data_IF_255517076870
#
_entry.id   IF_255517076870
#
_cell.length_a   1.000
_cell.length_b   1.000
_cell.length_c   1.000
_cell.angle_alpha   90.00
_cell.angle_beta   90.00
_cell.angle_gamma   90.00
#
_symmetry.space_group_name_H-M   'P 1'
#
loop_
_entity.id
_entity.type
_entity.pdbx_description
1 polymer ?
#
# COMPACT_ATOMS: atom_id res chain seq x y z
N UNK A 1 -4.15 12.13 27.09
CA UNK A 1 -2.76 11.50 26.54
C UNK A 1 -4.11 10.43 25.65
N UNK A 2 -3.87 10.09 24.36
CA UNK A 2 -4.32 9.01 24.13
C UNK A 2 -4.21 7.69 24.17
N UNK A 3 -5.29 6.79 24.49
CA UNK A 3 -4.25 5.53 24.85
C UNK A 3 -3.35 4.59 23.65
N UNK A 4 -2.54 4.55 23.29
CA UNK A 4 -1.48 3.47 22.74
C UNK A 4 -2.39 2.69 21.69
N UNK A 5 -2.50 2.61 20.56
CA UNK A 5 -2.71 1.83 19.64
C UNK A 5 -1.64 0.76 18.79
N UNK A 6 -1.12 0.00 19.32
CA UNK A 6 -0.63 -0.40 18.58
C UNK A 6 -0.79 -1.61 17.60
N UNK A 7 0.11 -2.04 16.32
CA UNK A 7 0.08 -2.41 15.12
C UNK A 7 1.55 -2.84 14.86
N UNK A 8 1.83 -4.47 14.74
CA UNK A 8 2.85 -5.05 14.72
C UNK A 8 3.33 -5.30 12.62
N UNK A 9 4.35 -4.30 12.27
CA UNK A 9 4.27 -4.69 11.15
C UNK A 9 5.36 -5.60 10.68
N UNK A 10 5.90 -6.31 9.26
CA UNK A 10 6.27 -7.09 8.62
C UNK A 10 7.53 -7.51 9.18
N UNK A 11 8.58 -6.06 9.40
CA UNK A 11 9.70 -5.71 9.70
C UNK A 11 10.23 -6.14 11.27
N UNK A 12 9.14 -6.78 12.21
CA UNK A 12 8.90 -7.14 13.43
C UNK A 12 8.78 -5.69 14.28
N UNK A 13 8.71 -4.31 13.99
CA UNK A 13 8.37 -3.27 14.74
C UNK A 13 7.27 -3.25 15.37
N UNK A 14 6.82 -2.40 16.34
CA UNK A 14 5.79 -2.30 17.13
C UNK A 14 5.36 -0.46 16.75
N UNK A 15 4.73 -0.20 15.90
CA UNK A 15 4.09 1.27 15.60
C UNK A 15 2.65 1.77 16.60
N UNK A 16 3.22 2.63 17.06
CA UNK A 16 2.24 3.22 17.92
C UNK A 16 1.41 4.37 17.02
N UNK A 17 0.21 3.93 16.51
CA UNK A 17 -0.56 4.82 15.69
C UNK A 17 -1.47 5.97 16.30
N UNK A 18 -1.14 6.19 17.09
CA UNK A 18 -1.73 7.29 18.11
C UNK A 18 -0.60 8.33 18.07
N UNK A 19 0.66 7.85 17.77
CA UNK A 19 1.63 9.10 17.67
C UNK A 19 2.28 8.52 16.28
N UNK A 20 1.35 8.12 15.48
CA UNK A 20 2.30 8.05 14.22
C UNK A 20 3.22 9.40 13.60
N UNK A 21 4.61 9.23 12.97
CA UNK A 21 5.46 10.06 12.42
C UNK A 21 6.05 9.89 10.95
N UNK A 22 6.44 10.37 10.11
CA UNK A 22 7.20 9.60 8.86
C UNK A 22 8.43 9.24 9.16
N UNK A 23 8.88 8.94 10.77
CA UNK A 23 9.97 8.50 11.04
C UNK A 23 9.32 6.94 11.37
N UNK A 24 8.14 6.70 10.77
CA UNK A 24 7.55 5.37 11.79
C UNK A 24 7.75 4.58 9.86
N UNK A 25 7.39 5.30 8.74
CA UNK A 25 7.38 4.97 7.53
C UNK A 25 8.07 4.47 7.19
N UNK A 26 8.07 2.27 6.95
CA UNK A 26 9.32 2.07 5.84
C UNK A 26 8.49 1.33 4.63
N UNK A 27 9.13 1.43 3.48
CA UNK A 27 8.48 1.04 2.34
C UNK A 27 8.76 -0.56 2.21
N UNK A 28 9.43 -1.14 2.79
CA UNK A 28 9.37 -2.89 3.05
C UNK A 28 8.06 -3.06 3.74
N UNK A 29 7.84 -2.39 4.45
CA UNK A 29 6.56 -2.70 5.66
C UNK A 29 5.47 -2.67 4.52
N UNK A 30 5.33 -1.12 4.06
CA UNK A 30 4.23 -1.07 3.10
C UNK A 30 3.92 -2.10 2.09
N UNK A 31 5.46 -2.38 0.99
CA UNK A 31 5.15 -3.26 -0.06
C UNK A 31 4.79 -4.75 0.64
N UNK A 32 5.31 -5.08 1.51
CA UNK A 32 4.85 -6.20 2.16
C UNK A 32 3.40 -6.70 2.60
N UNK A 33 2.63 -5.01 3.05
CA UNK A 33 1.77 -4.96 3.84
C UNK A 33 0.12 -5.15 2.66
N UNK A 34 0.59 -4.28 1.43
CA UNK A 34 0.02 -3.80 0.26
C UNK A 34 -0.04 -5.15 -1.00
N UNK A 35 0.74 -6.10 -0.93
CA UNK A 35 1.20 -7.44 -0.92
C UNK A 35 0.43 -8.20 -0.74
N UNK A 36 -0.14 -8.46 0.17
CA UNK A 36 -1.18 -9.21 1.26
C UNK A 36 -3.07 -8.43 1.42
N UNK A 37 -2.76 -7.41 0.77
CA UNK A 37 -4.48 -7.01 1.05
C UNK A 37 -5.01 -6.99 -0.15
N UNK A 38 -6.16 -8.17 -0.15
CA UNK A 38 -6.98 -8.45 -1.48
C UNK A 38 -7.90 -7.42 -2.13
N UNK A 39 -7.86 -7.22 -3.27
CA UNK A 39 -8.84 -5.77 -3.40
C UNK A 39 -10.29 -6.83 -3.63
N UNK A 40 -11.72 -5.92 -3.61
CA UNK A 40 -12.95 -6.25 -3.29
C UNK A 40 -13.21 -7.39 -1.97
N UNK A 41 -12.62 -6.98 -1.30
CA UNK A 41 -12.55 -7.54 0.13
C UNK A 41 -12.15 -9.41 -0.10
N UNK A 42 -11.41 -9.82 -1.31
CA UNK A 42 -11.44 -11.32 -1.49
C UNK A 42 -12.11 -11.72 -2.13
N UNK A 43 -13.43 -11.00 -3.00
CA UNK A 43 -14.75 -11.35 -3.48
C UNK A 43 -14.40 -11.85 -5.05
N UNK A 44 -14.44 -12.80 -5.29
CA UNK A 44 -14.20 -13.21 -6.74
C UNK A 44 -14.70 -14.33 -7.66
N UNK A 45 -14.51 -14.27 -9.09
CA UNK A 45 -15.68 -15.69 -9.38
C UNK A 45 -14.32 -16.54 -9.65
N UNK A 46 -13.66 -16.93 -10.97
CA UNK A 46 -12.85 -17.88 -11.43
C UNK A 46 -11.70 -17.43 -11.19
N UNK A 47 -11.31 -16.16 -11.04
CA UNK A 47 -9.96 -15.49 -11.18
C UNK A 47 -9.62 -14.77 -9.62
N UNK A 48 -8.45 -14.97 -9.01
CA UNK A 48 -7.64 -14.32 -7.91
C UNK A 48 -7.91 -12.98 -8.11
N UNK A 49 -8.46 -12.22 -7.07
CA UNK A 49 -8.31 -10.74 -7.27
C UNK A 49 -6.87 -10.06 -6.95
N UNK A 50 -6.73 -9.46 -7.65
CA UNK A 50 -5.05 -8.34 -7.61
C UNK A 50 -5.13 -7.89 -6.42
N UNK A 51 -3.93 -7.77 -5.37
CA UNK A 51 -2.93 -7.38 -4.59
C UNK A 51 -3.23 -5.75 -4.23
N UNK A 52 -3.26 -5.23 -3.67
CA UNK A 52 -3.65 -3.68 -3.71
C UNK A 52 -2.19 -3.10 -4.25
N UNK A 53 -0.77 -4.05 -4.07
CA UNK A 53 0.10 -4.01 -4.48
C UNK A 53 0.25 -4.23 -5.66
N UNK A 54 -0.38 -5.36 -6.45
CA UNK A 54 -0.46 -5.75 -8.32
C UNK A 54 -1.07 -4.51 -8.47
N UNK A 55 -2.22 -3.82 -8.03
CA UNK A 55 -3.15 -2.99 -8.33
C UNK A 55 -2.59 -1.12 -8.50
N UNK A 56 -1.39 -1.23 -7.70
CA UNK A 56 -0.97 -0.05 -8.07
C UNK A 56 0.45 -0.40 -8.88
N UNK A 57 0.84 -1.38 -9.14
CA UNK A 57 1.46 -1.46 -10.39
C UNK A 57 1.13 -1.31 -11.44
N UNK A 58 0.15 -2.05 -12.09
CA UNK A 58 -0.80 -1.97 -13.06
C UNK A 58 -1.66 -0.32 -13.54
N UNK A 59 -1.91 0.29 -12.38
CA UNK A 59 -1.89 1.82 -12.51
C UNK A 59 -1.00 2.50 -13.02
N UNK A 60 0.32 2.27 -12.32
CA UNK A 60 1.11 2.71 -12.59
C UNK A 60 2.13 2.63 -14.52
N UNK A 61 1.82 1.27 -14.62
CA UNK A 61 1.85 0.50 -16.31
C UNK A 61 1.09 1.43 -17.02
N UNK A 62 -0.22 1.61 -16.79
CA UNK A 62 -1.52 1.98 -17.69
C UNK A 62 -1.14 3.80 -17.53
N UNK A 63 -0.68 4.24 -16.46
CA UNK A 63 0.19 5.58 -16.41
C UNK A 63 1.31 6.24 -17.30
N UNK A 64 2.19 4.86 -17.39
CA UNK A 64 3.08 5.20 -18.38
C UNK A 64 3.30 4.61 -19.86
N UNK A 65 1.86 4.04 -20.26
CA UNK A 65 1.67 3.66 -21.51
C UNK A 65 0.62 5.03 -22.12
N UNK A 66 -0.39 5.53 -21.04
CA UNK A 66 -0.83 6.90 -21.19
C UNK A 66 0.11 7.86 -21.74
N UNK A 67 1.13 7.73 -20.94
CA UNK A 67 2.15 8.79 -21.78
C UNK A 67 1.80 10.29 -20.67
N UNK A 68 1.86 9.76 -19.68
CA UNK A 68 1.52 11.24 -18.85
C UNK A 68 2.80 11.42 -17.88
N UNK A 69 2.99 12.90 -17.48
CA UNK A 69 4.28 12.89 -16.70
C UNK A 69 4.21 11.54 -15.29
N UNK A 70 6.08 11.13 -15.31
CA UNK A 70 6.58 10.38 -13.97
C UNK A 70 6.04 10.84 -12.96
N UNK A 71 5.39 11.80 -12.46
CA UNK A 71 5.00 12.72 -11.32
C UNK A 71 3.59 11.64 -10.52
N UNK A 72 3.04 11.95 -11.60
CA UNK A 72 1.54 11.16 -11.64
C UNK A 72 1.68 9.50 -12.07
N UNK A 73 2.75 8.84 -12.76
CA UNK A 73 3.14 7.57 -12.27
C UNK A 73 3.38 7.07 -11.09
N UNK A 74 4.55 8.24 -10.29
CA UNK A 74 4.91 7.61 -9.01
C UNK A 74 3.57 7.94 -8.40
N UNK A 75 3.05 9.25 -8.52
CA UNK A 75 1.64 8.88 -7.17
C UNK A 75 0.58 8.06 -7.57
N UNK A 76 0.65 7.09 -9.03
CA UNK A 76 -0.27 6.10 -9.04
C UNK A 76 0.43 4.43 -8.29
N UNK A 77 1.88 4.73 -7.99
CA UNK A 77 2.52 3.76 -6.98
C UNK A 77 2.14 3.72 -5.84
N UNK A 78 1.65 4.92 -4.75
CA UNK A 78 1.82 4.89 -3.89
C UNK A 78 -0.05 5.69 -3.27
N UNK A 79 -0.67 6.11 -3.90
CA UNK A 79 -1.81 6.76 -3.44
C UNK A 79 -3.02 5.59 -2.57
N UNK A 80 -2.56 4.34 -3.05
CA UNK A 80 -3.11 3.42 -1.83
C UNK A 80 -2.79 3.21 -0.38
N UNK A 81 -1.46 3.93 -0.19
CA UNK A 81 0.08 3.21 0.77
C UNK A 81 -0.79 4.81 1.68
N UNK A 82 -2.01 4.29 2.78
CA UNK A 82 -2.27 5.45 3.50
C UNK A 82 -2.21 4.99 4.90
#
# INVERSE_FOLDING_TARGET
MADPIWMRVSSGRYINLATFSPADVALTDIVTALSHIKRCNGHHGRIEPLSVLQHSMLTADLAEHEGVPASLEYACLIHDAH
#
